data_IF_963647219702
#
_entry.id   IF_963647219702
#
_cell.length_a   1.000
_cell.length_b   1.000
_cell.length_c   1.000
_cell.angle_alpha   90.00
_cell.angle_beta   90.00
_cell.angle_gamma   90.00
#
_symmetry.space_group_name_H-M   'P 1'
#
loop_
_entity.id
_entity.type
_entity.pdbx_description
1 polymer ?
#
# COMPACT_ATOMS: atom_id res chain seq x y z
N UNK A 1 -41.94 -19.02 16.83
CA UNK A 1 -41.53 -18.35 15.59
C UNK A 1 -39.88 -17.87 16.15
N UNK A 2 -39.63 -17.11 17.57
CA UNK A 2 -38.59 -16.25 17.88
C UNK A 2 -37.27 -17.59 18.40
N UNK A 3 -37.73 -18.88 18.77
CA UNK A 3 -36.99 -19.68 19.08
C UNK A 3 -36.46 -20.44 17.74
N UNK A 4 -36.92 -20.30 16.23
CA UNK A 4 -36.64 -20.82 15.19
C UNK A 4 -36.11 -20.02 14.53
N UNK A 5 -35.75 -18.59 14.74
CA UNK A 5 -34.98 -17.14 14.34
C UNK A 5 -33.50 -17.38 14.44
N UNK A 6 -33.51 -17.75 15.87
CA UNK A 6 -32.12 -17.92 17.07
C UNK A 6 -31.45 -19.25 16.77
N UNK A 7 -32.10 -20.56 16.23
CA UNK A 7 -31.31 -21.60 15.57
C UNK A 7 -31.09 -21.32 14.52
N UNK A 8 -31.44 -20.76 13.34
CA UNK A 8 -31.03 -20.21 12.01
C UNK A 8 -30.03 -18.89 12.03
N UNK A 9 -29.86 -18.49 12.80
CA UNK A 9 -28.99 -17.11 13.31
C UNK A 9 -27.11 -18.21 13.88
N UNK A 10 -27.62 -19.00 14.44
CA UNK A 10 -26.62 -19.68 15.19
C UNK A 10 -26.01 -21.09 14.29
N UNK A 11 -26.81 -21.23 12.87
CA UNK A 11 -26.54 -22.47 12.33
C UNK A 11 -25.47 -21.24 10.75
N UNK A 12 -25.95 -20.10 10.50
CA UNK A 12 -25.34 -19.33 9.89
C UNK A 12 -24.17 -18.83 10.51
N UNK A 13 -23.93 -18.27 11.93
CA UNK A 13 -22.34 -18.28 12.26
C UNK A 13 -21.47 -19.78 12.54
N UNK A 14 -21.99 -20.73 12.35
CA UNK A 14 -21.38 -21.93 12.02
C UNK A 14 -21.04 -21.81 10.82
N UNK A 15 -21.76 -21.32 9.74
CA UNK A 15 -21.17 -21.58 8.48
C UNK A 15 -20.08 -20.80 7.91
N UNK A 16 -20.44 -19.36 8.52
CA UNK A 16 -19.08 -18.68 8.13
C UNK A 16 -17.81 -18.99 9.03
N UNK A 17 -17.71 -19.67 10.54
CA UNK A 17 -17.07 -20.45 10.77
C UNK A 17 -15.61 -20.95 10.13
N UNK A 18 -15.37 -21.15 8.84
CA UNK A 18 -14.54 -21.48 8.03
C UNK A 18 -13.40 -21.33 8.36
N UNK A 19 -12.90 -22.18 8.61
CA UNK A 19 -10.92 -21.67 8.97
C UNK A 19 -10.48 -21.04 8.08
N UNK A 20 -9.80 -19.83 8.89
CA UNK A 20 -8.93 -19.40 8.12
C UNK A 20 -7.74 -20.23 9.00
N UNK A 21 -7.20 -21.16 8.21
CA UNK A 21 -5.78 -21.76 7.76
C UNK A 21 -5.11 -20.68 7.14
N UNK A 22 -4.91 -19.76 7.73
CA UNK A 22 -3.10 -19.32 7.19
C UNK A 22 -2.41 -20.07 6.47
N UNK A 23 -2.52 -20.31 5.34
CA UNK A 23 -1.29 -21.16 4.84
C UNK A 23 0.02 -20.60 4.91
N UNK A 24 1.27 -21.07 5.70
CA UNK A 24 2.25 -20.15 6.06
C UNK A 24 3.03 -21.50 5.02
N UNK A 25 2.93 -21.51 3.40
CA UNK A 25 4.08 -22.16 2.69
C UNK A 25 5.30 -21.41 3.03
N UNK A 26 6.21 -22.31 3.72
CA UNK A 26 7.60 -22.14 3.59
C UNK A 26 8.16 -22.39 1.78
N UNK A 27 7.73 -21.31 1.08
CA UNK A 27 8.68 -20.84 -0.09
C UNK A 27 9.52 -20.47 0.38
N UNK A 28 11.08 -20.82 0.11
CA UNK A 28 11.95 -20.20 0.05
C UNK A 28 11.57 -18.79 -0.04
N UNK A 29 13.10 -18.20 0.43
CA UNK A 29 12.87 -16.62 0.29
C UNK A 29 13.16 -16.66 -1.60
N UNK A 30 11.95 -16.83 -2.69
CA UNK A 30 11.93 -16.70 -3.56
C UNK A 30 11.54 -14.95 -3.85
N UNK A 31 12.63 -14.03 -4.70
CA UNK A 31 12.30 -12.12 -4.37
C UNK A 31 10.57 -12.47 -5.20
N UNK A 32 9.72 -11.88 -4.69
CA UNK A 32 8.29 -12.10 -4.64
C UNK A 32 8.23 -10.91 -5.45
N UNK A 33 9.21 -10.13 -6.07
CA UNK A 33 8.97 -8.80 -7.14
C UNK A 33 10.19 -8.11 -7.23
N UNK A 34 10.47 -8.05 -8.33
CA UNK A 34 11.75 -7.90 -9.13
C UNK A 34 12.14 -6.01 -9.27
N UNK A 35 13.46 -6.07 -9.08
CA UNK A 35 13.87 -4.25 -9.89
C UNK A 35 13.30 -3.92 -11.39
N UNK A 36 12.79 -3.79 -12.18
CA UNK A 36 12.10 -3.26 -13.39
C UNK A 36 10.68 -3.56 -13.33
N UNK A 37 9.93 -4.15 -12.74
CA UNK A 37 8.74 -4.36 -12.50
C UNK A 37 7.93 -3.17 -12.43
N UNK A 38 6.78 -3.49 -13.59
CA UNK A 38 5.68 -2.50 -13.41
C UNK A 38 4.19 -2.68 -13.53
N UNK A 39 3.39 -2.56 -12.08
CA UNK A 39 2.29 -3.25 -12.10
C UNK A 39 1.18 -1.95 -12.82
N UNK A 40 -0.07 -2.59 -13.58
CA UNK A 40 -0.61 -1.69 -14.10
C UNK A 40 -2.08 -1.98 -13.97
N UNK A 41 -3.44 -1.31 -12.93
CA UNK A 41 -4.23 -1.59 -12.55
C UNK A 41 -5.30 -0.94 -13.54
N UNK A 42 -6.49 -1.32 -13.32
CA UNK A 42 -7.49 -0.38 -13.52
C UNK A 42 -8.93 -0.74 -12.99
N UNK A 43 -9.44 0.24 -12.59
CA UNK A 43 -10.18 0.62 -11.39
C UNK A 43 -11.59 0.74 -11.58
N UNK A 44 -13.06 -0.12 -11.96
CA UNK A 44 -13.92 -0.24 -12.42
C UNK A 44 -15.33 -0.30 -11.25
N UNK A 45 -16.44 0.11 -11.47
CA UNK A 45 -17.50 -0.08 -10.81
C UNK A 45 -18.79 -0.09 -12.21
N UNK A 46 -18.75 -1.55 -11.83
CA UNK A 46 -19.35 -2.07 -12.87
C UNK A 46 -19.34 -2.19 -14.61
N UNK A 47 -19.74 -1.20 -15.27
CA UNK A 47 -19.23 -0.51 -16.11
C UNK A 47 -18.60 0.65 -16.73
N UNK A 48 -18.70 1.33 -15.30
CA UNK A 48 -17.64 2.54 -15.72
C UNK A 48 -16.38 2.27 -15.22
N UNK A 49 -15.61 2.88 -15.62
CA UNK A 49 -13.63 3.10 -15.42
C UNK A 49 -13.97 4.11 -14.97
N UNK A 50 -13.48 3.82 -13.53
CA UNK A 50 -13.17 5.09 -12.04
C UNK A 50 -12.07 5.26 -12.42
N UNK A 51 -10.66 4.54 -12.46
CA UNK A 51 -9.59 5.49 -12.90
C UNK A 51 -8.87 3.92 -12.88
N UNK A 52 -6.96 4.28 -13.39
CA UNK A 52 -6.27 3.52 -13.81
C UNK A 52 -4.87 3.85 -12.97
N UNK A 53 -3.99 2.98 -12.52
CA UNK A 53 -2.72 3.52 -11.41
C UNK A 53 -1.80 2.55 -11.69
N UNK A 54 -0.58 2.80 -11.41
CA UNK A 54 0.44 2.05 -12.25
C UNK A 54 1.72 2.30 -10.95
N UNK A 55 2.32 1.11 -10.93
CA UNK A 55 3.81 0.60 -9.72
C UNK A 55 4.83 0.58 -10.87
N UNK A 56 5.77 1.08 -10.47
CA UNK A 56 6.92 1.14 -11.25
C UNK A 56 8.03 1.23 -10.03
N UNK A 57 8.98 -0.18 -10.06
CA UNK A 57 9.47 -0.31 -8.96
C UNK A 57 10.66 -0.50 -9.84
N UNK A 58 11.97 0.27 -9.05
CA UNK A 58 13.23 0.18 -9.61
C UNK A 58 14.19 0.39 -7.88
N UNK A 59 15.35 -0.64 -8.45
CA UNK A 59 16.72 -0.71 -7.61
C UNK A 59 17.35 0.76 -7.76
N UNK A 60 17.80 1.55 -6.29
CA UNK A 60 18.54 2.89 -6.45
C UNK A 60 19.82 2.51 -5.22
N UNK A 61 20.24 3.19 -5.34
CA UNK A 61 21.27 3.84 -4.35
C UNK A 61 20.10 5.30 -3.46
N UNK A 62 19.90 5.25 -2.23
CA UNK A 62 19.36 6.25 -1.46
C UNK A 62 20.40 6.59 -0.13
N UNK A 63 21.25 7.76 -0.50
CA UNK A 63 22.16 7.65 0.86
C UNK A 63 23.34 7.30 1.26
N UNK A 64 23.75 6.28 -0.03
CA UNK A 64 24.71 5.39 0.20
C UNK A 64 23.76 3.69 0.84
N UNK A 65 22.94 4.01 0.73
CA UNK A 65 22.23 2.66 0.98
C UNK A 65 21.52 1.70 -0.05
N UNK A 66 21.64 0.63 -0.46
CA UNK A 66 20.28 0.02 -1.06
C UNK A 66 19.13 0.21 -0.98
N UNK A 67 18.39 1.02 -2.11
CA UNK A 67 16.92 1.12 -1.75
C UNK A 67 16.39 0.61 -3.13
N UNK A 68 14.60 -0.05 -3.17
CA UNK A 68 13.88 0.24 -3.72
C UNK A 68 12.68 1.55 -4.09
N UNK A 69 12.91 1.86 -5.17
CA UNK A 69 12.34 3.07 -5.51
C UNK A 69 11.24 2.86 -5.99
N UNK A 70 9.88 3.16 -5.77
CA UNK A 70 8.73 3.01 -6.20
C UNK A 70 7.62 3.96 -6.59
N UNK A 71 7.39 4.35 -7.78
CA UNK A 71 6.83 5.56 -8.38
C UNK A 71 5.04 4.77 -8.46
N UNK A 72 4.57 5.18 -7.39
CA UNK A 72 3.03 4.46 -7.64
C UNK A 72 2.37 5.89 -7.96
N UNK A 73 1.84 5.86 -9.61
CA UNK A 73 0.64 7.04 -10.06
C UNK A 73 -0.84 6.22 -9.81
N UNK A 74 -1.39 6.94 -9.96
CA UNK A 74 -2.77 7.13 -9.51
C UNK A 74 -3.87 8.13 -10.82
N UNK A 75 -4.63 7.93 -11.54
CA UNK A 75 -5.46 8.88 -11.75
C UNK A 75 -6.59 8.47 -12.28
N UNK A 76 -8.06 9.27 -12.21
CA UNK A 76 -8.80 8.84 -12.83
C UNK A 76 -9.25 9.00 -14.28
N UNK A 77 -10.26 8.28 -15.09
CA UNK A 77 -10.33 8.35 -15.91
C UNK A 77 -11.97 8.67 -16.68
N UNK A 78 -12.14 8.64 -18.36
CA UNK A 78 -13.43 9.01 -18.70
C UNK A 78 -14.16 9.70 -17.80
N UNK A 79 -15.70 9.31 -17.56
CA UNK A 79 -16.57 10.09 -16.97
C UNK A 79 -16.43 10.34 -15.44
N UNK A 80 -15.81 9.62 -14.92
CA UNK A 80 -14.75 9.65 -13.69
C UNK A 80 -13.88 11.18 -13.25
N UNK A 81 -12.97 11.08 -14.43
CA UNK A 81 -12.17 11.96 -14.67
C UNK A 81 -13.12 13.75 -14.62
N UNK A 82 -13.86 13.90 -15.45
CA UNK A 82 -14.60 14.71 -15.89
C UNK A 82 -15.72 15.10 -14.58
N UNK A 83 -16.18 14.44 -14.29
CA UNK A 83 -16.70 14.74 -12.55
C UNK A 83 -15.66 15.17 -11.80
N UNK A 84 -14.39 14.47 -11.74
CA UNK A 84 -13.73 14.68 -10.17
C UNK A 84 -11.94 14.39 -11.06
N UNK A 85 -11.51 15.29 -11.30
CA UNK A 85 -10.00 15.07 -11.79
C UNK A 85 -9.21 14.57 -10.55
N UNK A 86 -8.54 13.63 -10.65
CA UNK A 86 -7.60 13.13 -9.59
C UNK A 86 -6.30 12.44 -10.16
N UNK A 87 -5.03 13.10 -10.17
CA UNK A 87 -3.83 12.02 -10.03
C UNK A 87 -2.94 13.00 -9.02
N UNK A 88 -2.54 11.30 -8.53
CA UNK A 88 -2.45 11.34 -7.31
C UNK A 88 -0.76 10.32 -7.61
N UNK A 89 0.70 10.82 -6.91
CA UNK A 89 1.45 10.49 -6.91
C UNK A 89 1.94 10.64 -5.64
N UNK A 90 2.31 8.77 -4.86
CA UNK A 90 3.18 8.26 -3.91
C UNK A 90 4.48 7.70 -4.80
N UNK A 91 5.44 8.25 -3.90
CA UNK A 91 6.57 7.48 -3.91
C UNK A 91 7.32 7.04 -2.62
N UNK A 92 7.86 5.95 -2.50
CA UNK A 92 9.08 4.98 -1.67
C UNK A 92 10.04 4.41 -1.89
N UNK A 93 10.81 4.70 -1.06
CA UNK A 93 12.21 4.56 -1.07
C UNK A 93 12.20 3.45 0.56
N UNK A 94 12.90 2.26 0.04
CA UNK A 94 12.68 1.42 1.06
C UNK A 94 13.69 0.48 1.08
N UNK A 95 13.99 -0.31 2.25
CA UNK A 95 15.25 -1.08 2.06
C UNK A 95 14.49 -2.54 1.56
N UNK A 96 15.53 -2.76 1.12
CA UNK A 96 14.95 -4.30 -0.41
C UNK A 96 14.95 -5.42 0.97
N UNK A 97 15.90 -5.50 2.08
CA UNK A 97 15.11 -6.67 3.03
C UNK A 97 14.57 -6.20 4.36
N UNK A 98 14.36 -5.38 4.73
CA UNK A 98 13.27 -5.22 5.81
C UNK A 98 11.80 -4.81 5.02
N UNK A 99 12.07 -4.16 3.67
CA UNK A 99 11.07 -2.81 3.30
C UNK A 99 10.44 -2.07 4.04
N UNK A 100 11.03 -1.60 5.08
CA UNK A 100 10.84 -0.62 5.84
C UNK A 100 11.38 1.10 4.91
N UNK A 101 10.34 1.74 5.23
CA UNK A 101 10.76 3.11 4.09
C UNK A 101 11.77 3.80 4.76
N UNK A 102 13.42 4.54 3.98
CA UNK A 102 14.06 5.73 4.62
C UNK A 102 13.48 6.82 3.89
N UNK A 103 12.56 7.06 2.98
CA UNK A 103 11.67 8.15 2.86
C UNK A 103 10.33 8.28 2.17
N UNK A 104 9.35 8.49 2.00
CA UNK A 104 8.27 8.49 1.36
C UNK A 104 7.70 9.81 0.65
N UNK A 105 7.07 10.48 -0.47
CA UNK A 105 6.80 11.50 -1.10
C UNK A 105 5.40 11.24 -1.21
N UNK A 106 4.40 12.28 -1.38
CA UNK A 106 3.21 12.30 -1.49
C UNK A 106 2.74 13.52 -2.30
N UNK A 107 1.98 13.49 -3.68
CA UNK A 107 1.81 14.55 -4.17
C UNK A 107 0.60 14.53 -4.95
N UNK A 108 -0.25 15.06 -4.22
CA UNK A 108 -1.94 15.07 -4.54
C UNK A 108 -2.59 15.84 -5.66
N UNK A 109 -3.34 15.79 -6.59
CA UNK A 109 -3.88 16.75 -7.40
C UNK A 109 -5.36 15.95 -7.39
N UNK A 110 -6.23 17.11 -6.53
CA UNK A 110 -7.30 16.28 -6.62
C UNK A 110 -8.50 17.22 -6.52
N UNK A 111 -8.98 17.74 -8.34
CA UNK A 111 -9.96 18.82 -8.32
C UNK A 111 -9.11 19.90 -7.97
N UNK A 112 -9.38 20.71 -6.89
CA UNK A 112 -8.65 21.98 -6.28
C UNK A 112 -8.24 22.08 -5.49
N UNK A 113 -8.26 20.28 -5.02
CA UNK A 113 -6.82 20.33 -3.96
C UNK A 113 -6.07 19.57 -4.10
N UNK A 114 -4.63 20.75 -3.32
CA UNK A 114 -2.95 20.02 -3.56
C UNK A 114 -2.76 20.10 -2.59
N UNK A 115 -1.86 18.62 -2.19
CA UNK A 115 -0.75 18.15 -1.15
C UNK A 115 0.00 17.55 -1.56
N UNK A 116 1.68 18.25 -1.04
CA UNK A 116 2.42 17.46 -1.13
C UNK A 116 3.30 17.32 0.09
N UNK A 117 3.78 16.40 0.69
CA UNK A 117 4.34 16.14 1.58
C UNK A 117 5.86 15.37 1.34
N UNK A 118 6.55 15.12 2.17
CA UNK A 118 7.78 14.28 2.42
C UNK A 118 7.92 13.77 4.07
N UNK A 119 7.89 12.67 3.88
CA UNK A 119 8.34 12.38 5.31
C UNK A 119 9.53 11.13 5.57
N UNK A 120 10.56 11.76 6.14
CA UNK A 120 11.94 11.11 6.48
C UNK A 120 11.76 10.06 7.52
N UNK A 121 12.26 9.17 7.53
CA UNK A 121 12.45 7.73 8.71
C UNK A 121 13.21 7.49 9.11
N UNK A 122 13.58 7.62 10.60
CA UNK A 122 14.70 6.94 11.07
C UNK A 122 14.01 5.73 12.12
N UNK A 123 14.16 4.70 11.59
CA UNK A 123 14.00 3.40 12.34
C UNK A 123 14.90 3.19 13.48
N UNK A 124 16.43 3.90 13.40
CA UNK A 124 17.03 3.23 14.31
C UNK A 124 17.07 4.21 16.02
N UNK A 125 16.63 5.65 15.19
CA UNK A 125 16.09 6.50 16.44
C UNK A 125 14.61 6.45 16.68
N UNK A 126 13.71 5.54 16.35
CA UNK A 126 12.43 5.82 16.26
C UNK A 126 11.72 7.00 16.20
N UNK A 127 12.17 7.64 15.14
CA UNK A 127 11.25 8.66 14.88
C UNK A 127 11.15 8.61 13.21
N UNK A 128 9.96 9.64 12.86
CA UNK A 128 9.97 10.30 11.31
C UNK A 128 10.06 11.83 11.60
N UNK A 129 10.33 12.41 10.26
CA UNK A 129 10.33 13.58 9.73
C UNK A 129 9.50 13.75 8.73
N UNK A 130 8.27 14.82 9.16
CA UNK A 130 7.62 15.24 7.91
C UNK A 130 8.33 16.36 7.64
N UNK A 131 7.33 17.19 6.18
CA UNK A 131 7.98 18.38 6.22
C UNK A 131 6.81 19.30 6.07
N UNK A 132 5.54 18.42 6.12
CA UNK A 132 4.38 19.54 6.65
C UNK A 132 4.22 19.60 8.56
N UNK A 133 4.24 18.41 9.17
CA UNK A 133 4.04 18.04 10.18
C UNK A 133 5.09 18.34 11.63
N UNK A 134 6.30 18.43 11.27
CA UNK A 134 7.82 18.05 11.68
C UNK A 134 7.60 16.73 12.28
N UNK A 135 8.86 16.46 13.22
CA UNK A 135 9.46 15.41 13.88
C UNK A 135 8.14 14.96 14.92
N UNK A 136 8.44 13.39 14.59
CA UNK A 136 6.83 12.86 15.18
C UNK A 136 7.95 11.61 15.97
N UNK A 137 7.64 10.82 17.49
CA UNK A 137 8.29 9.54 17.49
C UNK A 137 7.06 8.71 17.64
N UNK A 138 8.15 7.34 17.16
CA UNK A 138 7.01 6.37 16.68
C UNK A 138 7.60 5.01 17.82
N UNK A 139 6.24 4.17 18.49
CA UNK A 139 6.20 3.66 19.74
C UNK A 139 6.73 1.95 19.05
N UNK A 140 6.58 1.87 17.85
CA UNK A 140 6.14 0.64 16.71
C UNK A 140 7.52 0.40 16.35
N UNK A 141 8.50 -0.33 16.30
CA UNK A 141 9.37 -0.99 16.05
C UNK A 141 9.35 -0.87 14.22
N UNK A 142 8.39 -1.63 13.38
CA UNK A 142 8.12 -1.52 12.34
C UNK A 142 7.15 -0.74 11.47
N UNK A 143 7.57 0.34 11.05
CA UNK A 143 6.70 1.49 10.50
C UNK A 143 6.92 1.06 8.77
N UNK A 144 5.70 1.36 8.06
CA UNK A 144 5.36 1.14 6.39
C UNK A 144 4.50 2.22 5.89
N UNK A 145 4.94 2.99 4.62
CA UNK A 145 4.52 3.85 4.41
C UNK A 145 3.15 3.30 3.21
N UNK A 146 2.47 3.37 2.57
CA UNK A 146 1.35 3.16 1.81
C UNK A 146 1.73 2.19 0.78
N UNK A 147 2.99 2.65 -0.17
CA UNK A 147 3.76 1.56 -1.27
C UNK A 147 4.46 0.92 -0.70
N UNK A 148 5.62 1.01 0.44
CA UNK A 148 6.30 -0.17 0.96
C UNK A 148 5.08 -0.92 1.73
N UNK A 149 4.21 -0.59 2.29
CA UNK A 149 2.66 -1.48 2.92
C UNK A 149 2.05 -2.64 1.93
N UNK A 150 2.02 -1.67 0.65
CA UNK A 150 1.84 -2.54 -0.53
C UNK A 150 2.47 -3.90 -0.46
N UNK A 151 3.72 -3.61 -1.08
CA UNK A 151 5.07 -4.65 -1.28
C UNK A 151 4.90 -5.79 -0.31
N UNK A 152 4.93 -5.29 1.06
CA UNK A 152 4.81 -6.23 2.23
C UNK A 152 3.99 -6.94 2.09
N UNK A 153 2.39 -6.56 1.95
CA UNK A 153 1.58 -7.29 1.84
C UNK A 153 1.54 -8.35 0.60
N UNK A 154 1.89 -7.62 -0.16
CA UNK A 154 1.80 -8.40 -1.59
C UNK A 154 3.19 -9.91 -1.51
N UNK A 155 4.24 -9.81 -0.80
CA UNK A 155 5.23 -10.22 -0.01
C UNK A 155 4.14 -11.81 0.68
N UNK A 156 3.43 -11.28 1.44
CA UNK A 156 3.00 -11.62 2.22
C UNK A 156 1.81 -12.69 2.28
N UNK A 157 0.90 -12.55 1.26
CA UNK A 157 -0.02 -13.37 0.69
C UNK A 157 0.36 -13.91 -0.80
N UNK A 158 1.31 -14.14 -0.83
CA UNK A 158 2.38 -15.32 -2.01
C UNK A 158 2.87 -16.43 -1.19
N UNK A 159 3.64 -15.93 -0.08
CA UNK A 159 3.85 -17.11 0.96
C UNK A 159 2.59 -17.80 1.90
#
# INVERSE_FOLDING_TARGET
MKAILISLLVVFLIFTGGFFRGQTNNLGSEQIFKPGEVLNYEMSYGWIKGGEASLNLQQVNYDGKDAYHVKAEGRTTGIAHTLYNVKDVYESYFDPQTGMPYKSVMNLKEGKYRNYNEVYYNHSAGTLVSKQSGKKQIDKKEIFDIVSAFYQLRKAWIT
#
